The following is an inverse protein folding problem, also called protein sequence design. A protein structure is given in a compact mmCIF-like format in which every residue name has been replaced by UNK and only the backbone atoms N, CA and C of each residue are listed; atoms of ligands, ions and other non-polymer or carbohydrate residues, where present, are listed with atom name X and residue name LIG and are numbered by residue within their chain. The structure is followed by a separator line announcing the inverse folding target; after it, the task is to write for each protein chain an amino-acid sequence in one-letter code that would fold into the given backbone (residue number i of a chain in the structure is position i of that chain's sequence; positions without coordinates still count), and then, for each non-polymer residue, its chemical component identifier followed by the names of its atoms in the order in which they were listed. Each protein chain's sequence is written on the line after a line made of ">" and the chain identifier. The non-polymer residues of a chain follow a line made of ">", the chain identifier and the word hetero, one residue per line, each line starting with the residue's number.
data_IF_543630630261
#
_entry.id   IF_543630630261
#
_cell.length_a   1.000
_cell.length_b   1.000
_cell.length_c   1.000
_cell.angle_alpha   90.00
_cell.angle_beta   90.00
_cell.angle_gamma   90.00
#
_symmetry.space_group_name_H-M   'P 1'
#
loop_
_entity.id
_entity.type
_entity.pdbx_description
1 polymer ?
#
# COMPACT_ATOMS: atom_id res chain seq x y z
N UNK A 1 -7.11 5.32 -16.69
CA UNK A 1 -6.46 4.64 -15.68
C UNK A 1 -7.88 5.09 -14.49
N UNK A 2 -8.27 4.20 -14.13
CA UNK A 2 -9.30 5.00 -12.94
C UNK A 2 -8.81 4.70 -11.70
N UNK A 3 -9.20 5.92 -11.38
CA UNK A 3 -8.19 6.20 -9.83
C UNK A 3 -9.11 7.00 -8.80
N UNK A 4 -9.01 6.65 -7.41
CA UNK A 4 -10.18 6.48 -6.85
C UNK A 4 -9.25 7.87 -5.60
N UNK A 5 -10.35 9.20 -5.40
CA UNK A 5 -9.83 10.07 -5.16
C UNK A 5 -10.57 10.63 -3.50
N UNK A 6 -11.30 10.14 -3.51
CA UNK A 6 -12.69 10.57 -2.03
C UNK A 6 -13.07 9.02 -1.64
N UNK A 7 -14.30 9.30 -0.51
CA UNK A 7 -14.48 8.38 -0.06
C UNK A 7 -15.90 8.13 -1.24
N UNK A 8 -16.79 9.15 -1.87
CA UNK A 8 -17.34 8.32 -2.64
C UNK A 8 -16.90 7.43 -3.97
N UNK A 9 -15.59 7.99 -4.32
CA UNK A 9 -15.34 6.81 -5.61
C UNK A 9 -15.14 5.22 -4.85
N UNK A 10 -14.74 5.05 -3.62
CA UNK A 10 -14.91 3.84 -2.94
C UNK A 10 -16.11 3.51 -2.42
N UNK A 11 -17.26 4.24 -1.98
CA UNK A 11 -18.84 3.81 -2.35
C UNK A 11 -18.72 2.82 -3.83
N UNK A 12 -18.68 3.64 -4.34
CA UNK A 12 -19.42 3.83 -5.82
C UNK A 12 -18.53 2.51 -6.21
N UNK A 13 -17.07 2.07 -5.91
CA UNK A 13 -16.44 0.88 -6.38
C UNK A 13 -16.66 0.05 -5.29
N UNK A 14 -17.33 0.00 -4.67
CA UNK A 14 -17.89 -0.90 -3.38
C UNK A 14 -19.32 -1.44 -3.82
N UNK A 15 -20.00 -0.45 -4.26
CA UNK A 15 -21.71 -0.89 -4.70
C UNK A 15 -20.96 -1.76 -6.09
N UNK A 16 -20.22 -1.22 -7.41
CA UNK A 16 -20.35 -2.33 -8.17
C UNK A 16 -19.71 -3.61 -7.98
N UNK A 17 -18.46 -3.76 -7.03
CA UNK A 17 -18.20 -5.53 -6.84
C UNK A 17 -19.22 -5.86 -5.58
N UNK A 18 -20.02 -5.38 -4.94
CA UNK A 18 -21.11 -6.07 -4.94
C UNK A 18 -21.80 -6.88 -5.45
N UNK A 19 -22.31 -6.26 -6.98
CA UNK A 19 -23.12 -6.70 -8.24
C UNK A 19 -22.11 -7.69 -8.84
N UNK A 20 -20.82 -7.44 -8.48
CA UNK A 20 -19.64 -8.55 -9.48
C UNK A 20 -19.85 -9.88 -8.61
N UNK A 21 -19.62 -9.88 -7.25
CA UNK A 21 -19.44 -10.84 -6.52
C UNK A 21 -19.84 -10.69 -5.13
N UNK A 22 -21.84 -11.36 -5.43
CA UNK A 22 -22.85 -11.14 -4.07
C UNK A 22 -22.25 -11.58 -2.90
N UNK A 23 -20.85 -12.81 -2.98
CA UNK A 23 -20.11 -13.51 -1.66
C UNK A 23 -20.22 -11.98 -0.66
N UNK A 24 -19.27 -10.76 -0.96
CA UNK A 24 -18.89 -9.70 -0.38
C UNK A 24 -19.78 -9.16 0.24
N UNK A 25 -21.15 -9.40 -0.01
CA UNK A 25 -22.17 -8.67 0.47
C UNK A 25 -22.60 -8.75 2.72
N UNK A 26 -22.27 -10.07 2.46
CA UNK A 26 -21.94 -10.06 4.17
C UNK A 26 -20.83 -9.23 4.36
N UNK A 27 -19.81 -9.58 3.99
CA UNK A 27 -18.39 -9.41 4.56
C UNK A 27 -18.53 -7.43 4.72
N UNK A 28 -19.22 -6.75 3.47
CA UNK A 28 -19.03 -5.53 3.64
C UNK A 28 -20.41 -4.94 4.47
N UNK A 29 -21.32 -5.58 5.03
CA UNK A 29 -22.13 -5.20 6.05
C UNK A 29 -21.26 -5.63 7.11
N UNK A 30 -20.76 -6.56 7.94
CA UNK A 30 -19.83 -6.49 9.18
C UNK A 30 -18.82 -5.42 8.97
N UNK A 31 -18.42 -5.11 8.28
CA UNK A 31 -16.75 -4.33 8.38
C UNK A 31 -17.29 -2.54 8.48
N UNK A 32 -18.60 -1.74 7.42
CA UNK A 32 -18.99 -0.95 7.43
C UNK A 32 -18.09 -0.03 6.54
N UNK A 33 -18.35 1.38 6.58
CA UNK A 33 -17.65 2.14 5.71
C UNK A 33 -16.05 2.03 5.79
N UNK A 34 -16.04 1.89 4.27
CA UNK A 34 -14.40 1.70 3.97
C UNK A 34 -13.58 2.88 4.29
N UNK A 35 -12.41 3.68 4.74
CA UNK A 35 -11.83 4.64 4.48
C UNK A 35 -10.86 4.23 3.51
N UNK A 36 -10.54 5.98 3.00
CA UNK A 36 -10.31 5.77 1.31
C UNK A 36 -8.57 5.97 1.75
N UNK A 37 -8.60 6.69 2.86
CA UNK A 37 -6.66 6.26 3.25
C UNK A 37 -5.84 7.04 2.03
N UNK A 38 -5.65 7.87 1.72
CA UNK A 38 -4.59 8.30 0.48
C UNK A 38 -4.03 9.04 1.11
N UNK A 39 -2.56 9.18 0.39
CA UNK A 39 -1.39 9.97 0.97
C UNK A 39 -0.81 10.62 -0.64
N UNK A 40 -0.24 11.95 -0.58
CA UNK A 40 0.97 12.50 -1.33
C UNK A 40 1.62 11.59 -1.85
N UNK A 41 1.56 11.60 -3.54
CA UNK A 41 2.65 10.94 -4.18
C UNK A 41 3.88 11.49 -4.03
N UNK A 42 4.62 10.68 -4.15
CA UNK A 42 6.26 11.54 -3.86
C UNK A 42 7.09 10.43 -2.57
N UNK A 43 8.31 10.92 -2.53
CA UNK A 43 9.18 10.32 -1.65
C UNK A 43 8.57 9.74 -0.39
N UNK A 44 7.80 11.08 0.50
CA UNK A 44 7.47 10.63 1.85
C UNK A 44 6.60 9.83 1.57
N UNK A 45 5.52 8.99 0.85
CA UNK A 45 4.77 8.23 0.72
C UNK A 45 5.62 6.68 -0.03
N UNK A 46 6.44 6.62 -0.59
CA UNK A 46 7.14 5.65 -0.80
C UNK A 46 7.77 5.38 0.24
N UNK A 47 8.49 5.89 0.74
CA UNK A 47 9.10 5.63 2.68
C UNK A 47 8.64 5.53 3.10
N UNK A 48 7.35 5.82 3.60
CA UNK A 48 6.37 5.62 4.95
C UNK A 48 5.76 4.11 4.52
N UNK A 49 5.92 3.49 3.28
CA UNK A 49 5.60 2.19 2.86
C UNK A 49 6.79 1.73 2.99
N UNK A 50 7.73 1.84 2.85
CA UNK A 50 9.07 1.01 3.24
C UNK A 50 9.20 1.14 4.68
N UNK A 51 9.30 1.69 5.38
CA UNK A 51 9.15 2.11 7.05
C UNK A 51 8.35 0.84 7.57
N UNK A 52 7.03 0.61 7.05
CA UNK A 52 6.40 0.00 7.27
C UNK A 52 5.89 -1.59 6.89
N UNK A 53 7.21 -1.90 6.32
CA UNK A 53 7.64 -3.21 5.94
C UNK A 53 7.84 -3.93 6.96
N UNK A 54 7.18 -5.19 7.61
CA UNK A 54 8.07 -6.47 8.32
C UNK A 54 7.89 -5.70 9.87
N UNK A 55 7.15 -4.54 10.49
CA UNK A 55 7.13 -4.19 11.58
C UNK A 55 5.49 -3.90 11.73
N UNK A 56 4.99 -3.75 13.24
CA UNK A 56 4.05 -3.28 13.70
C UNK A 56 3.59 -1.73 13.44
N UNK A 57 2.64 -1.48 13.35
CA UNK A 57 2.21 -0.32 12.95
C UNK A 57 2.82 0.81 14.27
N UNK A 58 2.51 0.27 15.30
CA UNK A 58 2.95 1.23 16.27
C UNK A 58 4.62 1.52 16.17
N UNK A 59 5.17 0.51 15.91
CA UNK A 59 6.64 0.79 15.27
C UNK A 59 7.04 1.36 14.00
N UNK A 60 6.50 1.41 12.91
CA UNK A 60 6.33 2.44 11.98
C UNK A 60 6.17 3.87 12.60
N UNK A 61 5.04 4.19 13.08
CA UNK A 61 4.63 5.23 13.32
C UNK A 61 5.53 6.07 14.51
N UNK A 62 6.51 5.01 15.55
CA UNK A 62 7.82 5.78 16.00
C UNK A 62 9.03 5.88 14.99
N UNK A 63 9.19 4.92 14.06
CA UNK A 63 10.69 5.45 13.52
C UNK A 63 9.94 6.55 12.14
N UNK A 64 8.57 6.14 11.63
CA UNK A 64 8.51 7.61 10.81
C UNK A 64 8.47 9.24 11.32
N UNK A 65 8.11 9.10 12.72
CA UNK A 65 8.26 10.40 13.76
C UNK A 65 9.49 11.06 14.01
N UNK A 66 10.60 9.97 14.19
CA UNK A 66 11.97 10.16 14.35
C UNK A 66 12.70 9.86 12.88
N UNK A 67 12.07 10.36 11.50
CA UNK A 67 12.46 10.40 9.63
C UNK A 67 12.16 11.71 10.44
N UNK A 68 10.87 12.62 10.43
CA UNK A 68 10.62 13.81 10.32
C UNK A 68 11.29 15.35 10.25
N UNK A 69 11.59 15.97 9.50
CA UNK A 69 12.54 16.79 9.76
C UNK A 69 11.90 17.89 10.86
N UNK A 70 12.12 18.85 11.53
CA UNK A 70 11.67 19.65 12.55
C UNK A 70 10.44 20.72 11.61
N UNK A 71 11.47 21.26 10.86
CA UNK A 71 10.71 22.30 9.44
C UNK A 71 10.01 21.95 8.47
N UNK A 72 9.59 20.85 8.05
CA UNK A 72 8.29 20.35 7.55
C UNK A 72 8.37 19.20 6.91
N UNK A 73 7.26 18.61 5.50
CA UNK A 73 7.38 17.30 5.51
C UNK A 73 8.89 16.68 4.61
N UNK A 74 9.35 14.85 4.73
CA UNK A 74 9.66 14.75 4.39
C UNK A 74 10.36 14.62 2.95
N UNK A 75 11.21 15.13 2.22
CA UNK A 75 11.28 15.40 1.43
C UNK A 75 12.37 14.48 0.56
N UNK A 76 12.78 14.57 -0.36
CA UNK A 76 14.25 13.41 -1.13
C UNK A 76 15.21 13.85 -0.65
N UNK A 77 15.44 15.38 -0.85
CA UNK A 77 16.47 16.50 -0.50
C UNK A 77 16.93 16.26 1.38
N UNK A 78 15.92 16.50 1.73
CA UNK A 78 15.71 16.62 3.22
C UNK A 78 16.31 14.87 3.87
N UNK A 79 16.01 14.02 3.46
CA UNK A 79 16.26 12.91 3.98
C UNK A 79 17.72 12.34 3.72
N UNK A 80 18.40 13.34 2.37
CA UNK A 80 19.43 13.21 1.51
C UNK A 80 20.64 14.08 2.87
N UNK A 81 20.23 14.86 3.24
CA UNK A 81 20.72 16.13 4.65
C UNK A 81 20.86 15.22 6.08
N UNK A 82 20.86 13.66 5.94
CA UNK A 82 20.54 13.24 7.56
C UNK A 82 22.22 12.84 7.68
N UNK A 83 22.55 12.55 8.73
CA UNK A 83 23.77 11.81 9.37
C UNK A 83 24.08 10.65 8.12
N UNK A 84 25.19 9.89 7.74
CA UNK A 84 24.81 8.74 7.00
C UNK A 84 24.55 7.62 7.93
N UNK A 85 24.62 7.42 8.78
CA UNK A 85 24.68 6.58 10.17
C UNK A 85 22.84 6.74 11.05
N UNK A 86 22.07 8.28 10.75
CA UNK A 86 20.90 8.41 10.90
C UNK A 86 20.34 7.45 11.28
N UNK A 87 19.90 7.01 10.43
CA UNK A 87 19.33 5.38 10.49
C UNK A 87 19.04 4.50 11.48
N UNK A 88 20.37 4.16 12.26
CA UNK A 88 20.20 3.61 13.59
C UNK A 88 19.06 4.64 14.76
N UNK A 89 19.67 5.65 14.65
CA UNK A 89 18.74 6.50 15.54
C UNK A 89 17.45 6.21 15.15
N UNK A 90 16.85 6.44 13.84
CA UNK A 90 15.33 6.18 13.76
C UNK A 90 14.81 4.85 13.90
N UNK A 91 15.96 3.71 13.98
CA UNK A 91 15.58 2.42 14.25
C UNK A 91 15.36 1.71 13.10
N UNK A 92 15.54 1.93 11.74
CA UNK A 92 15.94 1.54 10.84
C UNK A 92 16.70 0.39 10.16
N UNK A 93 16.29 -0.77 9.76
CA UNK A 93 17.45 -1.82 9.12
C UNK A 93 18.27 -1.36 8.23
N UNK A 94 19.49 -1.35 7.99
CA UNK A 94 20.47 -0.85 6.98
C UNK A 94 19.90 -1.14 5.18
N UNK A 95 19.07 -2.29 5.56
CA UNK A 95 18.40 -2.66 3.87
C UNK A 95 17.65 -1.49 3.26
N UNK A 96 17.00 -1.13 4.26
CA UNK A 96 15.64 0.06 3.78
C UNK A 96 16.34 1.20 4.19
N UNK A 97 17.32 1.79 5.01
CA UNK A 97 18.17 2.85 4.83
C UNK A 97 18.75 3.03 3.45
N UNK A 98 19.58 1.71 3.02
CA UNK A 98 19.75 1.69 1.51
C UNK A 98 19.36 1.82 0.60
N UNK A 99 17.98 1.17 0.86
CA UNK A 99 16.75 1.20 -0.49
C UNK A 99 16.37 3.00 -0.35
N UNK A 100 15.75 3.27 0.84
CA UNK A 100 15.45 5.11 0.98
C UNK A 100 16.57 5.85 0.32
N UNK A 101 17.95 6.28 0.76
CA UNK A 101 18.83 6.60 -0.07
C UNK A 101 19.01 6.64 -1.53
N UNK A 102 18.62 5.11 -2.37
CA UNK A 102 18.94 4.91 -3.53
C UNK A 102 17.56 5.93 -4.64
N UNK A 103 16.56 5.81 -3.73
CA UNK A 103 15.36 6.44 -3.74
C UNK A 103 15.63 7.79 -3.68
N UNK A 104 15.91 8.27 -2.82
CA UNK A 104 16.31 9.88 -2.42
C UNK A 104 17.02 10.42 -3.67
N UNK A 105 18.05 9.86 -3.56
CA UNK A 105 19.16 10.40 -4.71
C UNK A 105 18.39 10.14 -6.19
N UNK A 106 18.09 9.39 -6.57
CA UNK A 106 17.28 9.37 -7.84
C UNK A 106 16.02 10.43 -8.57
N UNK A 107 15.33 10.65 -7.05
CA UNK A 107 14.30 11.47 -6.96
C UNK A 107 14.68 13.09 -6.83
N UNK A 108 15.91 13.21 -6.41
CA UNK A 108 16.41 14.50 -6.20
C UNK A 108 17.47 14.59 -7.39
N UNK A 109 17.68 13.90 -8.60
CA UNK A 109 18.53 14.40 -9.18
C UNK A 109 17.09 14.10 -10.47
N UNK A 110 15.93 13.75 -10.41
CA UNK A 110 15.07 13.66 -11.55
C UNK A 110 14.88 12.74 -12.44
N UNK A 111 15.88 11.79 -12.30
CA UNK A 111 15.63 10.78 -12.70
C UNK A 111 14.63 9.25 -12.54
N UNK A 112 13.97 9.89 -11.30
CA UNK A 112 12.95 9.10 -10.71
C UNK A 112 11.85 10.19 -10.44
N UNK A 113 10.58 9.88 -11.34
CA UNK A 113 9.23 10.78 -11.03
C UNK A 113 8.21 10.27 -10.46
N UNK A 114 8.21 9.90 -9.45
CA UNK A 114 7.11 9.27 -8.42
C UNK A 114 5.25 9.31 -8.66
N UNK A 115 5.61 10.53 -8.88
CA UNK A 115 4.09 11.26 -8.71
C UNK A 115 3.84 11.30 -10.73
N UNK A 116 4.28 11.18 -11.67
CA UNK A 116 4.31 10.69 -12.75
C UNK A 116 4.03 9.13 -12.99
N UNK A 117 4.77 8.39 -12.17
CA UNK A 117 4.19 7.11 -12.10
C UNK A 117 3.13 6.63 -11.85
N UNK A 118 2.12 7.25 -11.17
CA UNK A 118 0.62 7.15 -10.22
C UNK A 118 -0.39 7.56 -11.19
N UNK A 119 0.09 8.10 -12.64
CA UNK A 119 -0.35 8.44 -13.43
C UNK A 119 -0.67 7.55 -14.60
N UNK A 120 0.67 6.42 -14.71
CA UNK A 120 0.45 5.44 -16.00
C UNK A 120 -0.08 4.40 -15.31
N UNK A 121 -0.99 3.65 -16.40
CA UNK A 121 -1.40 2.38 -16.35
C UNK A 121 -0.60 1.07 -14.91
N UNK A 122 -1.53 0.96 -14.49
CA UNK A 122 -0.85 -0.51 -13.53
C UNK A 122 0.51 -1.44 -13.99
N UNK A 123 0.32 -1.84 -14.59
CA UNK A 123 1.06 -2.63 -15.01
C UNK A 123 2.22 -1.93 -15.42
N UNK A 124 2.71 -0.86 -15.85
CA UNK A 124 3.63 -0.11 -16.87
C UNK A 124 4.43 0.65 -14.93
N UNK A 125 3.43 0.74 -14.61
CA UNK A 125 3.90 1.55 -13.10
C UNK A 125 4.69 0.59 -12.10
N UNK A 126 3.74 -0.50 -12.00
CA UNK A 126 4.14 -1.56 -11.27
C UNK A 126 5.67 -2.30 -11.85
N UNK A 127 5.86 -2.23 -13.03
CA UNK A 127 7.02 -2.82 -13.53
C UNK A 127 8.27 -1.86 -13.67
N UNK A 128 8.54 -0.30 -13.53
CA UNK A 128 9.75 0.57 -13.16
C UNK A 128 9.46 0.67 -11.77
N UNK A 129 8.53 0.61 -10.59
CA UNK A 129 8.56 0.77 -9.47
C UNK A 129 9.19 -0.57 -8.76
N UNK A 130 9.13 -1.81 -9.29
CA UNK A 130 9.76 -3.25 -9.07
C UNK A 130 10.99 -3.17 -9.52
N UNK A 131 11.39 -2.15 -10.41
CA UNK A 131 12.55 -2.28 -10.78
C UNK A 131 13.98 -1.28 -10.24
N UNK A 132 12.99 -0.63 -9.16
CA UNK A 132 13.80 0.30 -8.11
C UNK A 132 14.35 -0.98 -6.59
N UNK A 133 15.71 -0.96 -6.67
CA UNK A 133 16.63 -2.41 -5.58
C UNK A 133 15.74 -1.70 -4.54
N UNK A 134 15.17 -2.97 -3.68
CA UNK A 134 14.28 -2.91 -2.07
C UNK A 134 13.11 -2.44 -2.56
N UNK A 135 12.52 -2.01 -3.75
CA UNK A 135 11.06 -1.81 -4.03
C UNK A 135 10.67 -3.53 -4.57
N UNK A 136 10.26 -4.64 -3.53
CA UNK A 136 8.77 -5.62 -3.96
C UNK A 136 7.68 -4.80 -4.40
N UNK A 137 7.07 -6.04 -5.32
CA UNK A 137 5.37 -6.16 -6.08
C UNK A 137 4.95 -5.56 -5.02
N UNK A 138 5.03 -6.08 -3.39
CA UNK A 138 3.70 -5.81 -2.51
C UNK A 138 3.67 -4.12 -2.40
N UNK A 139 5.11 -3.91 -2.32
CA UNK A 139 5.53 -2.65 -2.18
C UNK A 139 4.93 -1.14 -2.78
N UNK A 140 5.59 -1.37 -4.15
CA UNK A 140 4.76 -0.81 -5.81
C UNK A 140 3.67 -0.94 -5.56
N UNK A 141 2.69 -2.43 -5.31
CA UNK A 141 1.10 -2.15 -5.38
C UNK A 141 0.57 -1.59 -3.90
N UNK A 142 1.07 -1.26 -3.08
CA UNK A 142 0.59 -0.57 -1.96
C UNK A 142 0.66 1.19 -2.20
N UNK A 143 1.99 0.92 -3.16
CA UNK A 143 1.87 2.57 -3.07
C UNK A 143 0.85 3.19 -4.35
N UNK A 144 0.99 2.55 -5.39
CA UNK A 144 -0.33 2.94 -6.52
C UNK A 144 -1.62 2.78 -5.96
N UNK A 145 -1.86 1.76 -4.98
CA UNK A 145 -3.21 2.13 -4.16
C UNK A 145 -3.18 3.05 -3.50
N UNK A 146 -2.43 3.28 -2.46
CA UNK A 146 -2.59 4.57 -1.34
C UNK A 146 -2.03 5.96 -1.78
N UNK A 147 -1.17 6.03 -2.51
CA UNK A 147 -0.44 7.43 -3.02
C UNK A 147 -0.82 7.92 -4.77
N UNK A 148 -1.16 6.84 -5.46
CA UNK A 148 -1.57 6.48 -6.60
C UNK A 148 -3.02 6.94 -7.13
N UNK A 149 -3.72 6.02 -6.19
CA UNK A 149 -5.20 6.06 -5.92
C UNK A 149 -5.71 4.82 -7.53
N UNK A 150 -5.20 4.44 -7.77
CA UNK A 150 -5.07 3.22 -8.23
C UNK A 150 -6.73 2.07 -7.82
N UNK A 151 -7.36 2.67 -8.66
CA UNK A 151 -8.78 1.57 -8.79
C UNK A 151 -8.14 -0.20 -8.40
N UNK A 152 -7.54 -0.36 -9.67
CA UNK A 152 -7.12 -1.80 -10.02
C UNK A 152 -6.04 -2.44 -9.81
N UNK A 153 -5.60 -2.39 -8.63
CA UNK A 153 -3.96 -2.69 -8.28
C UNK A 153 -5.00 -4.09 -6.85
N UNK A 154 -4.24 -4.90 -6.60
CA UNK A 154 -4.66 -6.09 -5.77
C UNK A 154 -3.20 -6.65 -5.12
N UNK A 155 -2.76 -6.22 -3.83
CA UNK A 155 -1.71 -6.85 -3.27
C UNK A 155 -1.62 -8.27 -2.71
N UNK A 156 -1.95 -9.24 -3.95
CA UNK A 156 -1.93 -10.81 -3.40
C UNK A 156 -1.29 -11.00 -2.65
N UNK A 157 0.48 -10.58 -2.92
CA UNK A 157 1.22 -11.10 -1.76
C UNK A 157 1.10 -10.58 -0.25
N UNK A 158 0.35 -9.78 -0.20
CA UNK A 158 -0.02 -9.77 1.58
C UNK A 158 -0.87 -11.03 2.32
N UNK A 159 0.04 -11.24 3.65
CA UNK A 159 -0.27 -12.26 4.01
C UNK A 159 -1.94 -11.94 4.52
N UNK A 160 -1.74 -10.76 5.34
CA UNK A 160 -2.93 -10.26 5.75
C UNK A 160 -4.22 -10.24 5.34
N UNK A 161 -3.70 -10.40 3.72
CA UNK A 161 -5.21 -9.98 2.46
C UNK A 161 -5.79 -11.65 2.36
N UNK A 162 -4.56 -12.43 1.91
CA UNK A 162 -4.29 -14.25 2.29
C UNK A 162 -5.37 -14.78 3.02
N UNK A 163 -5.04 -14.21 3.81
CA UNK A 163 -5.75 -15.00 5.24
C UNK A 163 -7.37 -14.41 5.37
N UNK A 164 -6.94 -12.79 5.14
CA UNK A 164 -9.02 -12.57 5.13
C UNK A 164 -9.64 -13.21 4.12
N UNK A 165 -9.09 -12.76 2.86
CA UNK A 165 -10.06 -13.76 1.81
C UNK A 165 -9.67 -15.34 1.77
N UNK A 166 -9.30 -15.93 2.74
CA UNK A 166 -9.16 -17.52 2.95
C UNK A 166 -10.62 -17.10 3.83
N UNK A 167 -10.27 -16.66 4.88
CA UNK A 167 -11.89 -16.85 6.36
C UNK A 167 -13.08 -16.60 5.56
N UNK A 168 -13.12 -15.46 4.88
CA UNK A 168 -14.14 -14.30 4.51
C UNK A 168 -14.95 -15.40 3.44
N UNK A 169 -14.19 -15.52 2.71
CA UNK A 169 -14.65 -16.64 1.28
C UNK A 169 -14.85 -17.92 1.92
N UNK A 170 -14.78 -18.66 2.98
CA UNK A 170 -14.67 -20.18 3.29
C UNK A 170 -14.06 -20.72 2.50
N UNK A 171 -12.34 -20.79 1.92
CA UNK A 171 -11.85 -21.33 1.46
C UNK A 171 -11.51 -22.43 2.23
N UNK A 172 -10.66 -23.99 1.65
CA UNK A 172 -10.44 -24.81 2.93
C UNK A 172 -9.30 -24.74 3.19
N UNK A 173 -8.10 -23.46 2.83
CA UNK A 173 -6.89 -22.99 2.99
C UNK A 173 -6.70 -21.88 3.17
N UNK A 174 -5.31 -21.09 3.24
CA UNK A 174 -5.06 -19.52 2.90
C UNK A 174 -4.53 -19.94 1.58
N UNK A 175 -5.28 -18.99 0.42
CA UNK A 175 -4.70 -18.71 -0.90
C UNK A 175 -3.65 -18.62 -0.77
N UNK A 176 -2.45 -19.18 -1.32
CA UNK A 176 -0.86 -18.45 -1.99
C UNK A 176 -1.19 -17.13 -2.95
N UNK A 177 -0.12 -16.26 -3.00
CA UNK A 177 -0.30 -15.26 -3.82
C UNK A 177 -0.49 -15.23 -4.80
N UNK A 178 0.20 -16.17 -6.23
CA UNK A 178 -0.73 -16.08 -7.29
C UNK A 178 -2.01 -16.69 -7.37
N UNK A 179 -2.64 -18.06 -6.46
CA UNK A 179 -3.92 -18.15 -6.64
C UNK A 179 -5.28 -16.99 -5.81
N UNK A 180 -4.55 -16.05 -5.48
CA UNK A 180 -5.15 -15.00 -5.15
C UNK A 180 -5.24 -13.99 -5.93
N UNK A 181 -4.26 -13.79 -6.81
CA UNK A 181 -4.10 -12.77 -7.90
C UNK A 181 -5.05 -13.40 -8.43
N UNK A 182 -5.30 -14.86 -9.37
CA UNK A 182 -6.28 -15.79 -10.08
C UNK A 182 -7.65 -14.95 -9.81
N UNK A 183 -7.94 -15.10 -8.22
CA UNK A 183 -9.32 -15.18 -7.96
C UNK A 183 -9.88 -13.54 -7.66
N UNK A 184 -8.89 -12.76 -7.43
CA UNK A 184 -9.14 -10.86 -7.56
C UNK A 184 -9.33 -10.64 -8.97
N UNK A 185 -8.98 -11.81 -9.92
CA UNK A 185 -9.91 -11.01 -11.29
C UNK A 185 -11.02 -10.53 -11.51
N UNK A 186 -12.04 -11.05 -10.93
CA UNK A 186 -13.06 -11.23 -11.00
C UNK A 186 -13.73 -9.55 -10.27
N UNK A 187 -12.79 -8.93 -9.64
CA UNK A 187 -13.13 -7.66 -8.94
C UNK A 187 -12.42 -6.55 -9.81
N UNK A 188 -12.09 -6.98 -10.65
CA UNK A 188 -11.64 -5.65 -11.72
C UNK A 188 -12.87 -5.33 -12.04
N UNK A 189 -13.01 -3.81 -12.01
CA UNK A 189 -11.47 -2.68 -12.35
C UNK A 189 -11.59 -2.29 -10.74
N UNK A 190 -12.28 -2.85 -9.57
CA UNK A 190 -12.19 -2.29 -8.46
C UNK A 190 -11.48 -3.07 -7.52
N UNK A 191 -10.12 -4.05 -7.86
CA UNK A 191 -9.56 -4.61 -6.79
C UNK A 191 -8.79 -3.88 -6.24
N UNK A 192 -8.99 -2.62 -5.52
CA UNK A 192 -7.97 -1.94 -4.81
C UNK A 192 -9.24 -1.66 -3.96
N UNK A 193 -10.66 -1.80 -4.04
CA UNK A 193 -11.29 -1.24 -3.47
C UNK A 193 -12.09 -2.90 -2.68
N UNK A 194 -11.51 -3.77 -3.18
CA UNK A 194 -11.69 -5.51 -2.70
C UNK A 194 -10.69 -5.74 -1.55
N UNK A 195 -9.42 -5.13 -1.55
CA UNK A 195 -8.41 -4.93 -0.72
C UNK A 195 -8.84 -3.77 0.61
N UNK A 196 -9.28 -3.19 0.32
CA UNK A 196 -10.06 -2.32 1.37
C UNK A 196 -10.99 -3.10 2.09
N UNK A 197 -11.78 -3.50 1.41
CA UNK A 197 -12.38 -4.46 2.09
C UNK A 197 -12.05 -6.09 3.02
N UNK A 198 -11.11 -6.59 2.67
CA UNK A 198 -10.80 -7.50 2.93
C UNK A 198 -9.65 -6.83 4.39
N UNK A 199 -9.07 -6.27 3.87
CA UNK A 199 -8.29 -5.70 5.13
C UNK A 199 -9.22 -5.30 6.28
N UNK A 200 -10.31 -4.51 6.41
CA UNK A 200 -11.47 -4.03 7.05
C UNK A 200 -11.64 -5.23 7.65
N UNK A 201 -11.85 -6.53 7.08
CA UNK A 201 -12.50 -7.45 7.82
C UNK A 201 -11.75 -8.12 8.34
N UNK A 202 -10.11 -8.20 7.83
CA UNK A 202 -9.22 -8.69 9.06
C UNK A 202 -9.07 -8.21 10.19
N UNK A 203 -8.56 -6.62 10.28
CA UNK A 203 -8.79 -5.86 11.53
C UNK A 203 -10.02 -5.62 12.43
N UNK A 204 -11.29 -6.26 11.58
CA UNK A 204 -12.47 -5.97 12.78
C UNK A 204 -12.60 -7.58 13.41
N UNK A 205 -12.62 -8.75 12.51
CA UNK A 205 -12.62 -9.90 13.10
C UNK A 205 -11.23 -10.98 13.33
N UNK A 206 -10.89 -10.45 13.07
CA UNK A 206 -9.01 -11.06 13.21
C UNK A 206 -8.77 -10.29 14.65
N UNK A 207 -9.01 -9.08 14.83
CA UNK A 207 -8.61 -8.11 15.89
C UNK A 207 -6.71 -7.71 15.79
N UNK A 208 -6.28 -7.88 14.41
CA UNK A 208 -5.23 -7.00 14.30
C UNK A 208 -5.12 -5.79 12.92
N UNK A 209 -4.70 -5.04 13.96
CA UNK A 209 -4.34 -3.49 13.09
C UNK A 209 -3.46 -3.83 11.91
N UNK A 210 -4.05 -4.17 10.76
CA UNK A 210 -2.61 -4.76 9.86
C UNK A 210 -3.16 -4.23 8.48
N UNK A 211 -3.25 -2.65 8.27
CA UNK A 211 -3.47 -2.11 6.97
C UNK A 211 -2.50 -1.26 6.64
N UNK A 212 -1.44 -1.51 5.99
CA UNK A 212 0.02 -1.03 5.82
C UNK A 212 0.26 0.43 5.83
N UNK A 213 -0.47 1.11 5.98
CA UNK A 213 -1.23 2.54 5.76
C UNK A 213 -1.85 3.24 6.42
N UNK A 214 -1.78 3.75 7.23
CA UNK A 214 -3.42 4.36 7.89
C UNK A 214 -2.91 6.22 8.10
#
# INVERSE_FOLDING_TARGET
>A
VQIIRNDNDVRLGLEVLLRLDPRLAPIAADVGPLPLRLREPGFAGLAHIIVSQMVSRASAEAIWRRMLPADGPLTAEAYLLFHPEAWREFGLSRAKADTLTRIAEAVASGSLDLSGLCLKPPGEALGELTGLKGVGPWTAEVYLMFCGGHADVFPAGDVALQNAVGAALGLAARPQAKALAKLSEVWSPWRSVAARLFWAYYATKMRRDMVPVG
#
